data_IF_551866590830
#
_entry.id   IF_551866590830
#
_cell.length_a   1.000
_cell.length_b   1.000
_cell.length_c   1.000
_cell.angle_alpha   90.00
_cell.angle_beta   90.00
_cell.angle_gamma   90.00
#
_symmetry.space_group_name_H-M   'P 1'
#
loop_
_entity.id
_entity.type
_entity.pdbx_description
1 polymer ?
#
# COMPACT_ATOMS: atom_id res chain seq x y z
N UNK A 1 -3.57 1.85 -32.97
CA UNK A 1 -3.45 2.62 -31.62
C UNK A 1 -2.12 3.61 -31.47
N UNK A 2 -2.18 4.52 -30.98
CA UNK A 2 -1.31 5.54 -30.96
C UNK A 2 -0.34 5.80 -29.70
N UNK A 3 0.80 5.90 -29.72
CA UNK A 3 1.81 6.14 -28.73
C UNK A 3 1.07 7.07 -27.39
N UNK A 4 0.52 8.63 -28.22
CA UNK A 4 0.22 8.71 -27.03
C UNK A 4 -1.23 8.65 -25.88
N UNK A 5 -1.83 7.75 -26.68
CA UNK A 5 -2.85 6.76 -26.06
C UNK A 5 -2.16 5.44 -24.45
N UNK A 6 -0.99 5.43 -25.29
CA UNK A 6 -0.29 4.35 -24.67
C UNK A 6 0.38 5.04 -22.79
N UNK A 7 0.64 6.41 -23.22
CA UNK A 7 1.49 7.28 -22.59
C UNK A 7 0.01 7.58 -21.20
N UNK A 8 -1.21 7.71 -21.59
CA UNK A 8 -2.19 8.17 -20.82
C UNK A 8 -2.83 6.89 -20.36
N UNK A 9 -2.73 5.64 -20.76
CA UNK A 9 -3.47 4.87 -19.88
C UNK A 9 -2.10 4.17 -19.54
N UNK A 10 -1.15 3.98 -19.25
CA UNK A 10 0.22 3.70 -18.60
C UNK A 10 0.14 4.36 -17.15
N UNK A 11 -0.01 5.85 -17.04
CA UNK A 11 -0.31 7.04 -16.13
C UNK A 11 -1.00 6.69 -15.33
N UNK A 12 -2.49 6.32 -15.92
CA UNK A 12 -4.02 5.64 -14.80
C UNK A 12 -3.51 4.68 -14.83
N UNK A 13 -3.06 3.45 -15.01
CA UNK A 13 -2.77 2.39 -14.66
C UNK A 13 -1.43 2.30 -13.61
N UNK A 14 -0.66 3.29 -13.89
CA UNK A 14 0.17 3.20 -12.50
C UNK A 14 -0.33 3.93 -11.36
N UNK A 15 -1.32 5.18 -11.54
CA UNK A 15 -1.75 5.57 -10.75
C UNK A 15 -2.75 4.72 -10.08
N UNK A 16 -3.49 4.01 -10.59
CA UNK A 16 -4.53 2.67 -9.72
C UNK A 16 -3.85 1.92 -9.27
N UNK A 17 -2.58 1.61 -9.69
CA UNK A 17 -1.76 0.18 -9.17
C UNK A 17 -1.11 0.83 -7.92
N UNK A 18 -0.97 2.47 -7.58
CA UNK A 18 -0.54 3.24 -6.35
C UNK A 18 -1.56 2.99 -5.47
N UNK A 19 -2.94 2.92 -5.76
CA UNK A 19 -3.76 3.13 -4.69
C UNK A 19 -4.17 1.28 -3.80
N UNK A 20 -3.77 0.74 -4.58
CA UNK A 20 -3.93 -0.56 -3.87
C UNK A 20 -3.39 -1.64 -3.13
N UNK A 21 -2.03 -0.89 -2.64
CA UNK A 21 -1.37 -0.86 -1.27
C UNK A 21 -2.31 -0.36 -0.10
N UNK A 22 -2.46 1.23 -0.24
CA UNK A 22 -3.75 1.38 0.96
C UNK A 22 -4.29 0.64 0.93
N UNK A 23 -5.48 0.40 0.30
CA UNK A 23 -7.11 -0.47 0.32
C UNK A 23 -6.29 -1.97 1.17
N UNK A 24 -5.04 -2.40 0.77
CA UNK A 24 -4.81 -3.77 0.75
C UNK A 24 -4.59 -3.29 2.77
N UNK A 25 -3.50 -2.46 2.29
CA UNK A 25 -3.20 -2.15 4.02
C UNK A 25 -4.34 -1.39 5.37
N UNK A 26 -5.69 -0.91 4.65
CA UNK A 26 -6.83 -0.77 5.39
C UNK A 26 -7.40 -2.38 5.98
N UNK A 27 -7.34 -2.76 4.98
CA UNK A 27 -7.93 -4.32 4.94
C UNK A 27 -7.56 -5.03 6.13
N UNK A 28 -5.71 -5.19 5.75
CA UNK A 28 -5.38 -6.24 6.74
C UNK A 28 -5.05 -5.27 8.20
N UNK A 29 -5.54 -4.04 8.30
CA UNK A 29 -5.48 -3.51 9.43
C UNK A 29 -6.68 -3.03 10.03
N UNK A 30 -8.11 -3.38 9.56
CA UNK A 30 -9.81 -3.07 9.72
C UNK A 30 -9.48 -1.51 10.19
N UNK A 31 -9.30 -0.49 9.48
CA UNK A 31 -9.58 0.48 9.05
C UNK A 31 -9.60 0.89 7.59
N UNK A 32 -10.65 2.20 8.14
CA UNK A 32 -11.58 2.46 7.29
C UNK A 32 -10.95 2.86 5.97
N UNK A 33 -11.00 2.16 4.43
CA UNK A 33 -10.40 2.58 3.20
C UNK A 33 -10.27 4.13 3.18
N UNK A 34 -11.31 4.61 3.43
CA UNK A 34 -11.32 6.89 3.15
C UNK A 34 -10.17 6.83 4.06
N UNK A 35 -9.93 6.55 4.93
CA UNK A 35 -8.72 7.06 5.83
C UNK A 35 -7.85 6.79 5.01
N UNK A 36 -7.67 5.48 4.80
CA UNK A 36 -6.04 4.96 4.39
C UNK A 36 -6.00 5.54 2.82
N UNK A 37 -6.76 6.02 2.36
CA UNK A 37 -6.74 7.05 0.77
C UNK A 37 -5.96 8.22 1.47
N UNK A 38 -6.68 8.99 2.40
CA UNK A 38 -6.48 9.94 3.41
C UNK A 38 -4.95 10.24 3.21
N UNK A 39 -4.35 9.01 4.48
CA UNK A 39 -2.76 8.82 4.57
C UNK A 39 -2.36 8.85 3.28
N UNK A 40 -2.32 7.65 2.53
CA UNK A 40 -1.63 8.02 0.87
C UNK A 40 -1.70 9.02 0.39
N UNK A 41 -2.33 9.53 0.07
CA UNK A 41 -2.48 11.56 -0.52
C UNK A 41 -1.92 12.17 0.35
N UNK A 42 -1.74 12.21 2.06
CA UNK A 42 -1.03 12.97 2.72
C UNK A 42 0.53 12.04 2.41
N UNK A 43 0.96 11.36 2.52
CA UNK A 43 2.38 10.54 2.25
C UNK A 43 2.96 10.57 1.13
N UNK A 44 2.10 10.98 -0.22
CA UNK A 44 2.05 11.17 -1.52
C UNK A 44 2.48 13.36 -1.43
N UNK A 45 1.95 13.58 -0.93
CA UNK A 45 1.72 14.93 -0.71
C UNK A 45 3.13 15.93 0.29
N UNK A 46 3.30 15.22 1.29
CA UNK A 46 4.68 15.39 2.24
C UNK A 46 5.68 15.12 1.80
N UNK A 47 6.51 15.39 1.04
CA UNK A 47 7.79 15.14 0.81
C UNK A 47 8.68 15.22 1.25
N UNK A 48 8.77 16.07 2.71
CA UNK A 48 9.47 16.05 3.91
C UNK A 48 8.84 15.28 5.24
N UNK A 49 9.52 14.89 5.68
CA UNK A 49 9.94 13.24 6.99
C UNK A 49 9.86 14.53 7.98
N UNK A 50 10.06 15.45 8.43
CA UNK A 50 9.71 16.25 9.58
C UNK A 50 8.51 16.76 10.09
N UNK A 51 7.73 16.58 8.96
CA UNK A 51 6.25 17.27 9.54
C UNK A 51 5.35 15.87 10.40
N UNK A 52 5.31 15.89 11.56
CA UNK A 52 4.55 14.94 12.51
C UNK A 52 2.98 14.82 11.79
N UNK A 53 2.96 13.09 11.63
CA UNK A 53 1.37 12.99 11.37
C UNK A 53 0.53 13.44 12.11
N UNK A 54 -0.83 13.63 11.33
CA UNK A 54 -2.28 13.70 12.25
C UNK A 54 -2.47 12.79 12.90
N UNK A 55 -2.85 13.32 14.55
CA UNK A 55 -3.41 12.04 15.21
C UNK A 55 -4.68 11.17 15.02
N UNK A 56 -5.13 11.22 14.21
CA UNK A 56 -6.32 10.17 13.39
C UNK A 56 -5.15 9.57 12.67
N UNK A 57 -4.33 9.35 12.23
CA UNK A 57 -3.25 8.48 11.22
C UNK A 57 -2.63 7.92 12.57
N UNK A 58 -1.99 8.34 14.00
CA UNK A 58 -1.33 7.10 14.96
C UNK A 58 -2.37 6.55 16.10
N UNK A 59 -3.80 6.82 15.56
CA UNK A 59 -4.58 6.12 16.49
C UNK A 59 -4.42 4.72 16.60
N UNK A 60 -4.46 4.09 17.82
CA UNK A 60 -4.24 1.94 17.51
C UNK A 60 -3.90 1.61 16.41
N UNK A 61 -4.78 1.20 15.93
CA UNK A 61 -5.38 0.60 14.20
C UNK A 61 -5.06 1.19 13.09
N UNK A 62 -4.97 2.87 13.59
CA UNK A 62 -4.62 3.62 11.80
C UNK A 62 -2.76 3.86 12.15
N UNK A 63 -1.83 3.71 13.09
CA UNK A 63 -0.68 3.66 13.28
C UNK A 63 0.09 2.24 12.54
N UNK A 64 -0.52 0.95 12.74
CA UNK A 64 0.43 0.27 11.36
C UNK A 64 -0.32 0.48 10.53
N UNK A 65 -1.30 0.60 10.13
CA UNK A 65 -2.37 0.87 8.51
C UNK A 65 -1.15 1.93 7.75
N UNK A 66 -0.82 3.23 8.33
CA UNK A 66 -0.10 4.18 7.99
C UNK A 66 1.36 3.95 7.97
N UNK A 67 1.86 2.93 8.96
CA UNK A 67 3.53 2.40 8.42
C UNK A 67 3.55 1.79 7.35
N UNK A 68 2.41 1.14 7.32
CA UNK A 68 2.33 -0.24 5.57
C UNK A 68 2.34 0.58 4.75
N UNK A 69 1.35 1.43 4.44
CA UNK A 69 1.00 2.47 3.28
C UNK A 69 2.67 3.50 2.87
N UNK A 70 2.79 3.49 4.32
CA UNK A 70 4.65 4.57 3.85
C UNK A 70 5.44 3.26 3.23
N UNK A 71 5.38 2.33 3.73
CA UNK A 71 6.43 1.45 3.19
C UNK A 71 5.88 0.79 1.31
N UNK A 72 4.78 1.01 1.33
CA UNK A 72 4.50 0.91 -0.25
C UNK A 72 5.31 1.88 -0.66
N UNK A 73 5.00 2.88 -0.47
CA UNK A 73 5.51 4.14 -1.28
C UNK A 73 7.06 4.24 -1.35
N UNK A 74 7.55 3.97 -0.09
CA UNK A 74 9.22 3.61 -0.36
C UNK A 74 9.71 3.04 -0.95
N UNK A 75 9.42 1.96 -0.54
CA UNK A 75 9.94 0.23 -0.92
C UNK A 75 8.38 -0.55 -1.40
N UNK A 76 7.64 -0.14 -2.75
CA UNK A 76 7.08 -1.58 -3.18
C UNK A 76 7.30 -2.92 -3.50
N UNK A 77 8.54 -2.84 -3.87
CA UNK A 77 9.18 -4.22 -3.89
C UNK A 77 9.00 -5.10 -2.63
N UNK A 78 9.53 -4.43 -1.35
CA UNK A 78 9.59 -5.43 -0.25
C UNK A 78 8.08 -5.04 0.36
N UNK A 79 7.18 -4.25 -0.32
CA UNK A 79 5.88 -4.70 0.06
C UNK A 79 5.01 -6.24 -0.90
N UNK A 80 5.39 -5.76 -1.82
CA UNK A 80 4.78 -6.62 -2.22
C UNK A 80 5.21 -8.07 -1.98
N UNK A 81 6.76 -8.41 -1.99
CA UNK A 81 7.55 -9.37 -1.57
C UNK A 81 7.19 -9.77 0.08
N UNK A 82 6.65 -8.71 0.39
CA UNK A 82 6.29 -9.37 2.09
C UNK A 82 4.64 -9.99 2.36
N UNK A 83 3.52 -9.36 1.16
CA UNK A 83 2.52 -9.91 1.00
C UNK A 83 2.63 -11.45 0.70
N UNK A 84 3.51 -11.91 -0.31
CA UNK A 84 3.63 -13.25 -1.07
C UNK A 84 4.16 -13.76 -0.30
N UNK A 85 5.11 -13.42 0.89
CA UNK A 85 5.65 -14.61 1.69
C UNK A 85 4.69 -15.16 2.32
N UNK A 86 3.86 -14.13 3.06
CA UNK A 86 2.37 -14.81 4.07
C UNK A 86 2.04 -15.92 3.63
N UNK A 87 1.69 -16.17 2.40
CA UNK A 87 0.54 -16.80 1.93
C UNK A 87 1.88 -18.33 1.48
N UNK A 88 3.30 -17.88 1.40
CA UNK A 88 3.89 -19.12 0.75
C UNK A 88 4.20 -20.06 1.65
N UNK A 89 4.21 -19.13 3.47
CA UNK A 89 4.24 -20.66 3.73
C UNK A 89 3.26 -21.56 4.50
N UNK A 90 2.41 -21.58 4.41
CA UNK A 90 1.19 -23.04 4.01
C UNK A 90 1.25 -23.22 2.78
N UNK A 91 1.85 -22.85 1.94
CA UNK A 91 1.19 -23.42 0.87
C UNK A 91 2.55 -24.63 0.23
N UNK A 92 3.91 -24.13 1.04
CA UNK A 92 5.07 -24.81 1.10
C UNK A 92 4.99 -25.98 2.22
N UNK A 93 3.85 -25.55 3.31
CA UNK A 93 3.46 -26.63 3.80
C UNK A 93 3.10 -27.52 3.61
N UNK A 94 1.18 -26.87 2.93
CA UNK A 94 0.93 -27.98 1.90
C UNK A 94 1.86 -28.84 1.04
N UNK A 95 2.23 -28.66 0.39
CA UNK A 95 3.59 -29.48 -0.70
C UNK A 95 3.89 -29.80 0.01
N UNK A 96 4.41 -29.61 1.28
CA UNK A 96 5.57 -30.88 2.18
C UNK A 96 4.66 -32.20 2.65
N UNK A 97 3.34 -31.95 2.21
CA UNK A 97 2.11 -33.38 2.88
C UNK A 97 1.84 -33.73 1.38
N UNK A 98 1.53 -33.51 0.09
CA UNK A 98 1.41 -34.15 -0.70
C UNK A 98 2.48 -35.19 -1.50
#
# INVERSE_FOLDING_TARGET
>A
MSLATLHTDARWVGQRLRRIPAMVAARICNVDPALALAMQDWLVSHAYPDETPPEAFTATKAAPCFALVNISLAKPGVFWAALVAIPSFPVLLLLRWI
#
